data_IF_615722397071
#
_entry.id   IF_615722397071
#
_cell.length_a   1.000
_cell.length_b   1.000
_cell.length_c   1.000
_cell.angle_alpha   90.00
_cell.angle_beta   90.00
_cell.angle_gamma   90.00
#
_symmetry.space_group_name_H-M   'P 1'
#
loop_
_entity.id
_entity.type
_entity.pdbx_description
1 polymer ?
#
# COMPACT_ATOMS: atom_id res chain seq x y z
N UNK A 1 17.81 21.35 0.96
CA UNK A 1 17.93 20.45 1.88
C UNK A 1 18.86 18.90 1.18
N UNK A 2 19.78 18.81 1.84
CA UNK A 2 20.62 17.68 1.41
C UNK A 2 20.11 16.33 2.26
N UNK A 3 19.39 15.83 0.65
CA UNK A 3 18.03 15.31 0.99
C UNK A 3 19.12 13.76 0.82
N UNK A 4 20.02 13.66 -0.12
CA UNK A 4 20.85 12.65 -0.38
C UNK A 4 21.56 12.52 0.80
N UNK A 5 22.42 13.33 1.37
CA UNK A 5 23.48 12.82 3.01
C UNK A 5 22.05 12.49 4.31
N UNK A 6 20.70 13.21 4.19
CA UNK A 6 19.85 12.78 5.29
C UNK A 6 19.45 11.24 4.80
N UNK A 7 19.20 10.48 3.70
CA UNK A 7 18.85 9.31 3.46
C UNK A 7 20.08 8.36 3.40
N UNK A 8 21.32 8.65 3.08
CA UNK A 8 22.58 7.99 3.68
C UNK A 8 22.93 8.17 5.01
N UNK A 9 22.47 8.96 5.89
CA UNK A 9 22.73 8.84 7.38
C UNK A 9 21.87 7.71 7.94
N UNK A 10 20.48 8.15 7.49
CA UNK A 10 19.40 7.70 8.21
C UNK A 10 18.07 7.03 7.23
N UNK A 11 18.77 6.60 6.33
CA UNK A 11 18.10 5.60 5.90
C UNK A 11 16.84 6.03 5.30
N UNK A 12 16.65 7.25 5.53
CA UNK A 12 14.88 7.96 5.11
C UNK A 12 15.24 9.66 4.82
N UNK A 13 14.70 10.16 3.85
CA UNK A 13 14.50 11.35 3.93
C UNK A 13 12.80 12.00 3.93
N UNK A 14 12.94 12.81 4.53
CA UNK A 14 11.15 13.71 4.71
C UNK A 14 10.93 14.80 3.50
N UNK A 15 10.69 14.40 2.86
CA UNK A 15 9.82 15.47 1.78
C UNK A 15 8.62 16.70 1.64
N UNK A 16 8.11 16.55 2.56
CA UNK A 16 6.73 16.98 3.56
C UNK A 16 6.08 16.11 2.39
N UNK A 17 4.58 17.65 2.61
CA UNK A 17 3.07 17.60 1.44
C UNK A 17 3.27 17.75 -0.04
N UNK A 18 4.52 16.86 -0.58
CA UNK A 18 4.80 17.44 -1.82
C UNK A 18 3.48 16.92 -2.66
N UNK A 19 2.25 16.13 -2.36
CA UNK A 19 1.81 15.59 -2.96
C UNK A 19 0.22 16.67 -2.99
N UNK A 20 -0.35 16.73 -4.35
CA UNK A 20 -1.88 17.54 -3.75
C UNK A 20 -2.88 16.77 -3.14
N UNK A 21 -3.52 17.13 -1.81
CA UNK A 21 -4.39 16.51 -1.35
C UNK A 21 -5.66 16.24 -1.77
N UNK A 22 -6.25 16.91 -2.92
CA UNK A 22 -7.09 16.95 -3.44
C UNK A 22 -7.74 15.69 -4.77
N UNK A 23 -6.18 15.37 -5.38
CA UNK A 23 -5.82 14.66 -5.61
C UNK A 23 -5.38 13.27 -5.09
N UNK A 24 -5.42 13.30 -4.17
CA UNK A 24 -5.51 12.27 -2.82
C UNK A 24 -7.09 11.86 -2.22
N UNK A 25 -7.71 13.07 -2.32
CA UNK A 25 -8.90 12.48 -1.85
C UNK A 25 -9.74 12.00 -3.28
N UNK A 26 -9.75 12.84 -4.81
CA UNK A 26 -9.87 11.75 -5.63
C UNK A 26 -9.45 10.61 -5.75
N UNK A 27 -7.93 10.09 -5.74
CA UNK A 27 -8.11 8.53 -5.78
C UNK A 27 -8.72 7.65 -4.81
N UNK A 28 -8.69 8.49 -3.51
CA UNK A 28 -9.17 7.80 -2.26
C UNK A 28 -10.80 7.56 -3.09
N UNK A 29 -11.41 8.07 -3.23
CA UNK A 29 -13.03 8.24 -3.74
C UNK A 29 -12.90 7.18 -5.15
N UNK A 30 -11.88 7.16 -5.99
CA UNK A 30 -12.10 6.10 -7.34
C UNK A 30 -11.69 4.51 -6.64
N UNK A 31 -10.81 4.86 -5.81
CA UNK A 31 -10.31 3.25 -4.84
C UNK A 31 -12.17 2.67 -4.38
N UNK A 32 -12.18 3.87 -3.56
CA UNK A 32 -13.78 3.25 -2.80
C UNK A 32 -14.25 2.80 -3.89
N UNK A 33 -14.58 3.31 -5.11
CA UNK A 33 -15.69 2.76 -5.79
C UNK A 33 -15.12 1.18 -6.77
N UNK A 34 -13.81 0.89 -6.29
CA UNK A 34 -13.36 -0.27 -6.53
C UNK A 34 -13.33 -1.26 -5.97
N UNK A 35 -13.06 -0.71 -4.37
CA UNK A 35 -13.23 -1.74 -3.32
C UNK A 35 -13.58 -0.92 -2.04
N UNK A 36 -15.06 -1.28 -1.80
CA UNK A 36 -16.12 -0.50 -0.85
C UNK A 36 -14.78 -0.25 0.47
N UNK A 37 -14.78 0.33 1.14
CA UNK A 37 -13.97 0.24 2.28
C UNK A 37 -15.04 -0.27 3.36
N UNK A 38 -15.67 -1.13 3.65
CA UNK A 38 -16.51 -1.83 4.17
C UNK A 38 -16.23 -2.54 5.11
N UNK A 39 -16.76 -3.09 7.05
CA UNK A 39 -16.40 -4.31 7.06
C UNK A 39 -16.98 -5.68 6.94
N UNK A 40 -17.91 -5.44 6.38
CA UNK A 40 -18.88 -6.40 5.83
C UNK A 40 -18.37 -7.34 4.39
N UNK A 41 -17.84 -5.51 3.71
CA UNK A 41 -17.03 -6.20 2.11
C UNK A 41 -15.67 -7.03 2.55
N UNK A 42 -15.24 -6.24 3.76
CA UNK A 42 -13.41 -6.75 3.85
C UNK A 42 -13.66 -7.95 4.48
N UNK A 43 -14.83 -8.38 5.46
CA UNK A 43 -15.02 -9.92 6.08
C UNK A 43 -15.54 -10.94 5.40
N UNK A 44 -16.58 -10.64 3.94
CA UNK A 44 -16.72 -11.45 3.13
C UNK A 44 -16.12 -11.61 2.19
N UNK A 45 -15.34 -10.72 1.74
CA UNK A 45 -14.91 -10.68 -0.12
C UNK A 45 -13.19 -10.44 0.12
N UNK A 46 -12.54 -10.28 1.34
CA UNK A 46 -11.25 -9.80 0.90
C UNK A 46 -10.46 -10.71 1.49
N UNK A 47 -10.73 -11.28 2.72
CA UNK A 47 -10.31 -12.24 3.98
C UNK A 47 -11.02 -13.70 3.14
N UNK A 48 -10.44 -14.95 3.44
CA UNK A 48 -10.74 -15.90 3.77
C UNK A 48 -11.44 -16.15 4.68
N UNK A 49 -12.60 -17.07 4.32
CA UNK A 49 -13.27 -17.52 5.72
C UNK A 49 -12.30 -19.02 6.55
N UNK A 50 -12.37 -19.00 7.82
CA UNK A 50 -11.57 -19.49 9.23
C UNK A 50 -11.31 -21.10 8.22
N UNK A 51 -12.37 -21.64 7.58
CA UNK A 51 -12.91 -22.78 7.10
C UNK A 51 -12.19 -23.04 5.85
N UNK A 52 -11.70 -22.31 4.80
CA UNK A 52 -10.99 -22.11 4.09
C UNK A 52 -9.57 -21.79 4.01
N UNK A 53 -9.18 -20.95 5.12
CA UNK A 53 -7.73 -21.28 5.22
C UNK A 53 -6.89 -22.38 6.06
N UNK A 54 -6.06 -22.48 5.14
CA UNK A 54 -4.79 -24.18 5.36
C UNK A 54 -3.38 -22.82 5.34
N UNK A 55 -2.99 -23.44 7.03
CA UNK A 55 -1.61 -22.68 7.89
C UNK A 55 -0.45 -23.40 7.14
N UNK A 56 -0.40 -24.37 6.34
CA UNK A 56 0.47 -25.26 5.42
C UNK A 56 0.40 -24.67 4.31
N UNK A 57 -0.39 -24.36 3.56
CA UNK A 57 -0.01 -23.88 2.06
C UNK A 57 0.23 -22.74 2.20
N UNK A 58 1.51 -22.52 1.02
CA UNK A 58 2.33 -21.68 0.98
C UNK A 58 1.78 -20.07 0.57
N UNK A 59 1.96 -19.08 1.10
CA UNK A 59 1.31 -17.76 0.93
C UNK A 59 1.90 -16.79 -0.16
N UNK A 60 3.14 -17.58 -1.03
CA UNK A 60 3.86 -16.98 -2.07
C UNK A 60 2.71 -16.35 -3.03
N UNK A 61 3.06 -15.52 -3.46
CA UNK A 61 2.57 -14.62 -5.00
C UNK A 61 1.03 -14.31 -4.72
N UNK A 62 0.64 -14.06 -3.16
CA UNK A 62 -0.85 -13.75 -2.72
C UNK A 62 -1.28 -11.87 -3.05
N UNK A 63 -0.09 -11.79 -2.76
CA UNK A 63 -0.16 -9.91 -2.84
C UNK A 63 -0.08 -9.70 -4.25
N UNK A 64 -0.61 -8.17 -4.25
CA UNK A 64 -1.03 -8.15 -5.71
C UNK A 64 -0.05 -7.95 -6.72
N UNK A 65 -0.38 -8.16 -7.99
CA UNK A 65 0.24 -8.57 -8.77
C UNK A 65 -0.33 -8.12 -10.13
N UNK A 66 0.24 -8.59 -11.62
CA UNK A 66 -0.60 -8.10 -12.84
C UNK A 66 -2.02 -8.85 -12.96
N UNK A 67 -2.57 -7.81 -13.04
CA UNK A 67 -4.35 -7.73 -13.72
C UNK A 67 -5.15 -7.92 -12.61
N UNK A 68 -4.43 -8.09 -11.22
CA UNK A 68 -5.12 -8.30 -10.06
C UNK A 68 -4.84 -6.74 -9.05
N UNK A 69 -4.03 -6.28 -9.42
CA UNK A 69 -3.50 -5.07 -8.74
C UNK A 69 -4.27 -3.54 -9.10
N UNK A 70 -4.64 -3.25 -7.92
CA UNK A 70 -6.23 -2.19 -7.77
C UNK A 70 -5.19 -0.93 -8.82
N UNK A 71 -3.84 -0.64 -8.51
CA UNK A 71 -3.17 0.44 -8.66
C UNK A 71 -3.59 0.78 -10.74
N UNK A 72 -3.35 -0.29 -11.34
CA UNK A 72 -3.57 -0.78 -12.68
C UNK A 72 -5.04 -0.08 -13.36
N UNK A 73 -6.03 0.41 -12.19
CA UNK A 73 -7.36 0.62 -12.72
C UNK A 73 -7.38 1.71 -12.23
N UNK A 74 -6.18 3.00 -12.28
CA UNK A 74 -6.32 4.57 -11.83
C UNK A 74 -4.86 5.22 -12.30
N UNK A 75 -5.11 5.85 -12.30
CA UNK A 75 -4.16 7.02 -12.59
C UNK A 75 -3.53 8.00 -11.46
N UNK A 76 -1.85 7.27 -11.56
CA UNK A 76 -0.74 7.55 -10.45
C UNK A 76 0.14 8.84 -10.89
N UNK A 77 -0.35 9.35 -11.89
CA UNK A 77 0.96 10.52 -13.02
C UNK A 77 1.00 11.62 -12.11
N UNK A 78 0.55 11.77 -10.75
CA UNK A 78 0.30 12.84 -10.51
C UNK A 78 1.19 12.78 -8.97
N UNK A 79 1.41 11.51 -9.07
CA UNK A 79 2.71 10.91 -7.95
C UNK A 79 3.83 10.60 -8.37
N UNK A 80 3.95 9.65 -9.38
CA UNK A 80 4.65 9.63 -10.32
C UNK A 80 5.66 10.47 -11.09
N UNK A 81 5.04 11.16 -11.44
CA UNK A 81 5.86 12.73 -12.38
C UNK A 81 5.66 13.79 -11.51
N UNK A 82 5.23 13.66 -10.13
CA UNK A 82 5.56 15.14 -8.94
C UNK A 82 7.07 15.06 -9.24
N UNK A 83 7.74 16.42 -9.55
CA UNK A 83 9.11 16.57 -9.83
C UNK A 83 9.82 16.81 -8.37
N UNK A 84 9.57 17.17 -7.35
CA UNK A 84 9.81 16.94 -6.50
C UNK A 84 10.42 15.57 -6.12
N UNK A 85 9.49 14.33 -6.55
CA UNK A 85 9.83 13.32 -5.67
C UNK A 85 11.04 12.66 -6.94
N UNK A 86 10.57 12.84 -8.55
CA UNK A 86 11.49 12.30 -9.27
C UNK A 86 13.35 12.89 -9.25
N UNK A 87 13.08 14.17 -8.69
CA UNK A 87 14.48 15.05 -8.85
C UNK A 87 14.77 14.40 -7.59
N UNK A 88 14.42 13.91 -5.99
CA UNK A 88 14.90 13.11 -4.79
C UNK A 88 15.22 11.58 -5.54
N UNK A 89 14.57 10.87 -6.12
CA UNK A 89 14.72 9.56 -6.42
C UNK A 89 15.80 9.51 -7.27
N UNK A 90 15.73 10.29 -8.06
CA UNK A 90 17.22 10.34 -9.09
C UNK A 90 18.22 11.21 -8.50
N UNK A 91 18.34 11.54 -7.09
CA UNK A 91 19.44 11.70 -6.34
C UNK A 91 20.12 10.72 -5.93
N UNK A 92 19.08 10.26 -5.26
CA UNK A 92 19.23 8.72 -4.46
C UNK A 92 19.56 7.58 -5.06
N UNK A 93 18.79 7.39 -6.24
CA UNK A 93 19.17 5.96 -6.47
C UNK A 93 19.63 6.28 -8.10
N UNK A 94 19.83 7.33 -8.77
CA UNK A 94 20.51 7.39 -10.09
C UNK A 94 19.65 8.01 -11.02
N UNK A 95 19.85 8.34 -12.27
CA UNK A 95 18.80 8.84 -13.21
C UNK A 95 18.45 7.76 -14.00
N UNK A 96 18.90 6.68 -13.82
CA UNK A 96 18.15 5.49 -14.75
C UNK A 96 17.31 4.47 -13.37
N UNK A 97 16.44 5.13 -12.56
CA UNK A 97 15.83 4.35 -11.74
C UNK A 97 14.47 3.89 -12.93
N UNK A 98 13.79 3.02 -11.91
CA UNK A 98 12.70 2.25 -12.53
C UNK A 98 11.77 2.00 -11.23
N UNK A 99 10.25 2.22 -11.36
CA UNK A 99 9.41 1.56 -10.48
C UNK A 99 9.70 0.47 -10.99
N UNK A 100 9.96 -0.59 -10.05
CA UNK A 100 9.33 -2.17 -10.35
C UNK A 100 8.36 -2.29 -10.06
N UNK A 101 7.92 -1.67 -8.94
CA UNK A 101 6.13 -2.07 -8.57
C UNK A 101 5.45 -0.60 -7.77
N UNK A 102 4.23 -1.01 -8.10
CA UNK A 102 3.60 0.05 -6.74
C UNK A 102 2.29 -1.04 -6.47
N UNK A 103 1.56 -0.52 -5.46
CA UNK A 103 0.91 -1.39 -4.29
C UNK A 103 -0.01 -0.33 -3.52
N UNK A 104 -1.62 -0.56 -3.49
CA UNK A 104 -1.85 0.24 -2.16
C UNK A 104 -1.78 -0.93 -1.13
N UNK A 105 -1.30 0.27 -0.21
CA UNK A 105 -0.78 -0.28 1.09
C UNK A 105 -2.24 0.05 2.55
N UNK A 106 -3.01 -0.46 2.83
CA UNK A 106 -4.08 -0.16 4.11
C UNK A 106 -3.76 -0.66 5.15
N UNK A 107 -3.60 -0.17 6.05
CA UNK A 107 -4.00 -0.14 7.67
C UNK A 107 -5.65 -0.59 7.94
N UNK A 108 -5.94 -1.65 8.41
CA UNK A 108 -7.34 -1.79 8.82
C UNK A 108 -7.86 -1.42 10.57
N UNK A 109 -8.47 -1.35 10.26
CA UNK A 109 -9.68 -1.01 11.56
C UNK A 109 -9.44 -2.29 12.29
N UNK A 110 -10.01 -2.97 13.30
CA UNK A 110 -10.07 -4.38 14.33
C UNK A 110 -11.46 -4.74 13.89
N UNK A 111 -12.40 -4.12 13.61
CA UNK A 111 -13.63 -4.22 13.38
C UNK A 111 -14.20 -4.66 12.01
N UNK A 112 -13.00 -4.25 10.44
CA UNK A 112 -12.77 -4.82 9.35
C UNK A 112 -11.88 -5.87 9.24
N UNK A 113 -11.51 -6.08 10.42
CA UNK A 113 -10.77 -7.69 10.41
C UNK A 113 -11.41 -9.32 10.87
N UNK A 114 -11.64 -10.09 10.22
CA UNK A 114 -12.44 -11.32 10.80
C UNK A 114 -12.35 -11.67 12.23
N UNK A 115 -13.28 -12.00 13.14
CA UNK A 115 -12.57 -12.28 14.68
C UNK A 115 -12.17 -13.15 14.88
N UNK A 116 -11.79 -14.65 13.73
CA UNK A 116 -11.12 -15.68 14.15
C UNK A 116 -9.11 -15.25 13.57
N UNK A 117 -9.18 -14.22 12.94
CA UNK A 117 -7.95 -13.49 13.00
C UNK A 117 -7.37 -12.95 14.04
N UNK A 118 -8.38 -12.13 14.53
CA UNK A 118 -7.97 -11.03 15.51
C UNK A 118 -7.71 -11.81 16.85
N UNK A 119 -8.27 -13.02 17.00
CA UNK A 119 -8.11 -14.02 18.12
C UNK A 119 -7.22 -14.81 17.91
N UNK A 120 -6.06 -15.15 16.77
CA UNK A 120 -5.06 -15.81 16.77
C UNK A 120 -4.09 -14.72 16.47
N UNK A 121 -4.15 -13.62 16.25
CA UNK A 121 -3.19 -12.69 15.99
C UNK A 121 -2.86 -12.14 17.70
N UNK A 122 -3.50 -12.29 18.20
CA UNK A 122 -3.19 -11.96 19.63
C UNK A 122 -2.47 -12.81 20.67
N UNK A 123 -2.76 -14.13 20.08
CA UNK A 123 -2.00 -15.47 20.69
C UNK A 123 -0.33 -15.17 19.79
N UNK A 124 0.12 -15.03 18.75
CA UNK A 124 1.43 -14.53 18.21
C UNK A 124 2.32 -13.89 18.42
N UNK A 125 1.69 -12.51 19.57
CA UNK A 125 2.55 -11.72 20.30
C UNK A 125 2.58 -10.03 18.89
N UNK A 126 1.33 -10.34 18.61
CA UNK A 126 0.98 -9.41 17.40
C UNK A 126 -0.64 -8.24 17.90
N UNK A 127 -0.07 -7.66 18.94
CA UNK A 127 -0.44 -7.00 19.59
C UNK A 127 0.52 -5.53 20.48
#
# INVERSE_FOLDING_TARGET
>A
LDLEREFLQDGVSVLGPIIDNEQCINLKNQFSKIRPIDAQFFKEKVFLKENEFDPEKSHYGTGPGIGRNLTERVNLDFIEKNSILQETLSKVLGSDYKIMGKKFVMGLPENMIPDWINKRSKNLGFV
#
